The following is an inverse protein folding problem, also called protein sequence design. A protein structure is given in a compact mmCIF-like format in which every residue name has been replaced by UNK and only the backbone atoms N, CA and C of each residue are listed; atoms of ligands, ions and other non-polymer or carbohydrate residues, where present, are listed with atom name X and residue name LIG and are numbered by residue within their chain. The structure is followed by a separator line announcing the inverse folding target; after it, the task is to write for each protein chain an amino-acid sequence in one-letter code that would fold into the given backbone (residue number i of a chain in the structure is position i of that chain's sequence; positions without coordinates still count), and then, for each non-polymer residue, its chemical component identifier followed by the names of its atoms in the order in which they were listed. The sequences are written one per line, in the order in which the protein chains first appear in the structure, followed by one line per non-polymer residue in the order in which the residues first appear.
data_IF_158687210803
#
_entry.id   IF_158687210803
#
_cell.length_a   1.000
_cell.length_b   1.000
_cell.length_c   1.000
_cell.angle_alpha   90.00
_cell.angle_beta   90.00
_cell.angle_gamma   90.00
#
_symmetry.space_group_name_H-M   'P 1'
#
loop_
_entity.id
_entity.type
_entity.pdbx_description
1 polymer ?
#
# COMPACT_ATOMS: atom_id res chain seq x y z
N UNK A 1 12.52 -3.72 7.95
CA UNK A 1 12.52 -2.58 8.57
C UNK A 1 11.34 -2.34 8.54
N UNK A 2 10.75 -1.17 9.47
CA UNK A 2 9.44 -0.54 9.32
C UNK A 2 9.18 0.99 9.81
N UNK A 3 8.37 1.03 9.14
CA UNK A 3 8.14 3.35 8.99
C UNK A 3 6.87 3.57 9.61
N UNK A 4 6.87 4.22 10.27
CA UNK A 4 5.26 5.06 10.61
C UNK A 4 5.37 6.24 10.01
N UNK A 5 4.14 6.60 9.53
CA UNK A 5 4.18 7.87 8.81
C UNK A 5 2.49 8.55 9.36
N UNK A 6 2.83 9.65 9.42
CA UNK A 6 1.48 10.65 9.68
C UNK A 6 1.92 12.00 9.33
N UNK A 7 0.96 12.20 8.69
CA UNK A 7 0.50 13.78 7.82
C UNK A 7 1.55 13.60 6.82
N UNK A 8 1.45 12.46 5.73
CA UNK A 8 1.82 11.83 4.46
C UNK A 8 1.54 10.90 4.19
N UNK A 9 1.08 10.41 2.95
CA UNK A 9 0.66 9.27 2.11
C UNK A 9 1.93 8.56 1.50
N UNK A 10 1.50 7.50 1.57
CA UNK A 10 2.83 6.30 1.20
C UNK A 10 3.78 6.65 -0.48
N UNK A 11 2.41 6.83 -1.40
CA UNK A 11 2.99 7.72 -2.55
C UNK A 11 3.51 9.19 -2.50
N UNK A 12 3.99 9.62 -1.15
CA UNK A 12 4.60 11.09 -0.79
C UNK A 12 5.93 10.28 -0.82
N UNK A 13 6.77 9.09 -0.33
CA UNK A 13 7.92 8.88 -0.31
C UNK A 13 8.84 7.70 -0.52
N UNK A 14 7.71 6.69 -1.16
CA UNK A 14 7.80 5.10 -1.44
C UNK A 14 8.98 5.40 -2.39
N UNK A 15 9.10 6.52 -3.53
CA UNK A 15 10.19 6.65 -4.54
C UNK A 15 11.56 6.39 -3.57
N UNK A 16 11.51 7.14 -3.27
CA UNK A 16 12.88 7.74 -2.03
C UNK A 16 13.10 6.48 -1.15
N UNK A 17 12.46 5.94 -1.03
CA UNK A 17 12.58 4.18 -0.54
C UNK A 17 13.19 3.33 -0.87
N UNK A 18 12.62 3.31 -2.44
CA UNK A 18 12.85 2.45 -3.27
C UNK A 18 13.68 2.58 -4.12
N UNK A 19 14.79 3.68 -4.02
CA UNK A 19 16.46 4.20 -4.30
C UNK A 19 16.79 4.23 -3.13
N UNK A 20 16.52 4.25 -1.90
CA UNK A 20 17.83 3.69 -1.07
C UNK A 20 18.77 2.58 -1.47
N UNK A 21 20.13 2.55 -1.61
CA UNK A 21 20.82 1.19 -2.07
C UNK A 21 20.45 0.02 -1.25
N UNK A 22 20.47 0.45 0.10
CA UNK A 22 20.07 -1.06 1.01
C UNK A 22 18.87 -1.49 1.06
N UNK A 23 17.77 -0.77 0.47
CA UNK A 23 16.56 -1.35 0.17
C UNK A 23 16.76 -2.31 -0.81
N UNK A 24 16.09 -3.73 -0.83
CA UNK A 24 16.16 -4.87 -0.81
C UNK A 24 14.66 -4.85 -1.60
N UNK A 25 13.40 -4.61 -0.99
CA UNK A 25 12.26 -4.57 -1.07
C UNK A 25 11.27 -4.06 -0.35
N UNK A 26 9.89 -3.84 -0.77
CA UNK A 26 8.87 -3.09 0.19
C UNK A 26 7.63 -4.29 0.04
N UNK A 27 7.55 -4.71 1.19
CA UNK A 27 6.50 -6.04 1.35
C UNK A 27 5.06 -5.30 1.54
N UNK A 28 4.82 -3.78 1.76
CA UNK A 28 3.60 -3.40 2.06
C UNK A 28 3.52 -1.89 2.33
N UNK A 29 3.27 -1.01 2.06
CA UNK A 29 2.63 0.32 2.10
C UNK A 29 0.91 1.07 2.22
N UNK A 30 0.69 0.49 3.65
CA UNK A 30 -0.89 0.58 3.74
C UNK A 30 -1.31 1.71 4.85
N UNK A 31 -2.73 1.94 5.11
CA UNK A 31 -3.21 2.27 6.00
C UNK A 31 -4.42 1.49 6.51
N UNK A 32 -4.73 0.45 6.12
CA UNK A 32 -5.60 -0.82 6.37
C UNK A 32 -4.85 -1.45 7.24
N UNK A 33 -5.98 -2.46 8.29
CA UNK A 33 -5.17 -3.40 8.99
C UNK A 33 -4.52 -4.76 8.15
N UNK A 34 -3.13 -4.87 8.77
CA UNK A 34 -1.99 -5.15 7.96
C UNK A 34 -1.80 -6.45 8.77
N UNK A 35 -1.96 -7.91 8.07
CA UNK A 35 -1.01 -8.69 9.19
C UNK A 35 0.04 -9.27 8.70
N UNK A 36 1.08 -9.80 9.30
CA UNK A 36 2.48 -10.47 8.06
C UNK A 36 2.51 -12.06 8.97
N UNK A 37 2.44 -12.83 7.15
CA UNK A 37 2.96 -14.14 7.43
C UNK A 37 4.59 -14.39 7.73
N UNK A 38 4.60 -14.91 8.56
CA UNK A 38 5.97 -15.13 8.98
C UNK A 38 6.26 -16.24 9.39
N UNK A 39 7.47 -16.69 8.69
CA UNK A 39 8.15 -18.27 9.17
C UNK A 39 8.51 -18.25 10.23
N UNK A 40 8.80 -19.23 11.07
CA UNK A 40 9.80 -19.39 12.33
C UNK A 40 10.60 -20.75 12.11
N UNK A 41 11.67 -20.29 12.33
CA UNK A 41 12.90 -21.52 12.24
C UNK A 41 13.23 -21.72 13.77
N UNK A 42 14.78 -22.08 13.89
CA UNK A 42 14.85 -22.05 15.03
C UNK A 42 15.62 -20.95 15.91
N UNK A 43 16.60 -20.18 14.83
CA UNK A 43 17.18 -19.07 15.65
C UNK A 43 16.58 -17.70 14.80
N UNK A 44 15.34 -18.07 13.11
CA UNK A 44 15.54 -17.60 12.33
C UNK A 44 14.34 -17.25 12.12
N UNK A 45 13.56 -15.63 11.48
CA UNK A 45 12.39 -15.66 11.42
C UNK A 45 12.50 -14.89 9.69
N UNK A 46 11.49 -15.32 8.59
CA UNK A 46 11.44 -14.78 7.59
C UNK A 46 9.44 -14.28 7.19
N UNK A 47 9.84 -13.50 5.84
CA UNK A 47 8.38 -12.94 6.25
C UNK A 47 8.33 -13.35 4.99
N UNK A 48 7.09 -14.00 4.96
CA UNK A 48 7.08 -14.80 3.31
C UNK A 48 5.80 -13.78 2.85
N UNK A 49 5.20 -13.18 3.54
CA UNK A 49 4.06 -12.15 3.04
C UNK A 49 3.30 -11.08 3.66
N UNK A 50 2.34 -10.32 3.34
CA UNK A 50 1.35 -9.85 3.84
C UNK A 50 -0.12 -9.86 3.13
N UNK A 51 -0.73 -9.45 4.59
CA UNK A 51 -2.53 -9.29 4.42
C UNK A 51 -2.80 -7.89 4.57
N UNK A 52 -2.50 -7.23 3.14
CA UNK A 52 -3.28 -6.20 3.17
C UNK A 52 -4.88 -5.78 2.96
N UNK A 53 -5.49 -5.65 4.18
CA UNK A 53 -6.81 -4.97 4.12
C UNK A 53 -7.94 -6.30 3.67
N UNK A 54 -9.24 -5.96 3.03
CA UNK A 54 -10.34 -7.40 3.01
C UNK A 54 -9.69 -8.06 1.83
N UNK A 55 -10.36 -8.79 1.49
CA UNK A 55 -10.35 -9.67 0.40
C UNK A 55 -11.20 -8.64 -0.60
N UNK A 56 -11.20 -8.63 -1.91
CA UNK A 56 -12.29 -7.58 -2.86
C UNK A 56 -13.47 -8.82 -2.76
N UNK A 57 -14.56 -8.23 -2.63
CA UNK A 57 -16.46 -8.59 -2.74
C UNK A 57 -16.58 -8.56 -4.26
N UNK A 58 -15.98 -8.45 -5.29
CA UNK A 58 -16.62 -8.19 -6.71
C UNK A 58 -15.73 -7.29 -7.54
N UNK A 59 -16.36 -6.97 -8.90
CA UNK A 59 -15.42 -6.44 -10.05
C UNK A 59 -16.46 -5.10 -9.89
N UNK A 60 -15.84 -3.98 -10.21
CA UNK A 60 -16.08 -2.50 -10.46
C UNK A 60 -17.14 -2.47 -11.47
N UNK A 61 -18.34 -1.87 -11.24
CA UNK A 61 -18.87 -1.76 -12.73
C UNK A 61 -18.95 -0.12 -13.12
N UNK A 62 -19.56 0.12 -14.24
CA UNK A 62 -19.05 1.45 -15.26
C UNK A 62 -19.18 2.88 -13.99
N UNK A 63 -20.60 2.48 -13.02
CA UNK A 63 -20.85 3.83 -12.14
C UNK A 63 -19.84 3.41 -10.97
N UNK A 64 -19.22 2.86 -10.03
CA UNK A 64 -18.07 2.62 -9.58
C UNK A 64 -16.79 3.27 -9.99
N UNK A 65 -16.33 2.84 -11.42
CA UNK A 65 -15.32 3.29 -12.18
C UNK A 65 -15.32 4.87 -12.08
N UNK A 66 -17.03 5.66 -12.47
CA UNK A 66 -16.92 7.14 -12.83
C UNK A 66 -16.77 7.59 -11.11
N UNK A 67 -16.96 6.85 -10.11
CA UNK A 67 -16.74 7.60 -8.91
C UNK A 67 -15.66 7.89 -8.11
N UNK A 68 -15.01 6.23 -8.67
CA UNK A 68 -13.64 6.65 -8.33
C UNK A 68 -12.38 7.61 -9.17
N UNK A 69 -13.31 7.75 -10.16
CA UNK A 69 -12.32 8.82 -10.92
C UNK A 69 -13.00 10.14 -10.50
N UNK A 70 -14.01 10.83 -10.34
CA UNK A 70 -14.34 12.02 -9.96
C UNK A 70 -14.25 12.02 -8.53
N UNK A 71 -13.54 11.33 -7.51
CA UNK A 71 -13.23 11.50 -5.87
C UNK A 71 -11.90 11.55 -6.24
N UNK A 72 -10.51 11.12 -7.55
CA UNK A 72 -9.39 11.70 -7.26
C UNK A 72 -9.28 12.96 -7.88
N UNK A 73 -10.50 13.54 -8.60
CA UNK A 73 -10.40 14.86 -8.93
C UNK A 73 -10.90 15.67 -8.10
N UNK A 74 -11.57 15.39 -6.99
CA UNK A 74 -12.19 16.50 -5.53
C UNK A 74 -10.79 15.90 -4.42
N UNK A 75 -10.55 14.87 -4.13
CA UNK A 75 -9.19 15.02 -4.29
C UNK A 75 -7.78 15.95 -4.40
N UNK A 76 -8.05 16.51 -5.37
CA UNK A 76 -6.85 17.01 -6.35
C UNK A 76 -5.80 16.67 -7.12
N UNK A 77 -5.84 15.02 -7.16
CA UNK A 77 -4.62 14.35 -7.64
C UNK A 77 -4.56 13.88 -9.22
N UNK A 78 -6.22 14.69 -9.72
CA UNK A 78 -6.21 14.49 -11.14
C UNK A 78 -6.60 15.74 -11.44
N UNK A 79 -6.05 16.20 -12.65
CA UNK A 79 -6.92 17.77 -13.52
C UNK A 79 -7.90 17.04 -13.90
N UNK A 80 -9.20 18.36 -14.06
CA UNK A 80 -10.31 18.43 -14.75
C UNK A 80 -10.18 17.82 -16.18
N UNK A 81 -10.51 17.03 -17.03
CA UNK A 81 -10.70 17.03 -18.63
C UNK A 81 -11.65 18.71 -19.18
#
# INVERSE_FOLDING_TARGET
FVIFIRNAFPINVLTAIKMCPEVCSIFCATANPVQFVVAEGEDQRAVLGVMDGMKPKGVEQAEHRKERQDFLRKIGYKVPL
#
